data_IF_282140983062
#
_entry.id   IF_282140983062
#
_cell.length_a   1.000
_cell.length_b   1.000
_cell.length_c   1.000
_cell.angle_alpha   90.00
_cell.angle_beta   90.00
_cell.angle_gamma   90.00
#
_symmetry.space_group_name_H-M   'P 1'
#
loop_
_entity.id
_entity.type
_entity.pdbx_description
1 polymer ?
#
# COMPACT_ATOMS: atom_id res chain seq x y z
N UNK A 1 -30.38 -21.11 33.78
CA UNK A 1 -29.42 -20.85 33.82
C UNK A 1 -29.45 -21.31 32.10
N UNK A 2 -29.17 -20.18 31.58
CA UNK A 2 -29.31 -20.06 30.32
C UNK A 2 -27.46 -19.92 29.74
N UNK A 3 -27.28 -21.47 29.03
CA UNK A 3 -25.94 -21.46 28.31
C UNK A 3 -26.09 -20.66 27.24
N UNK A 4 -25.32 -19.45 27.41
CA UNK A 4 -24.46 -19.08 26.16
C UNK A 4 -23.80 -19.52 25.58
N UNK A 5 -24.52 -20.44 24.08
CA UNK A 5 -23.47 -21.12 23.46
C UNK A 5 -22.60 -19.79 22.81
N UNK A 6 -21.68 -19.95 23.30
CA UNK A 6 -19.63 -18.86 22.61
C UNK A 6 -19.83 -19.71 21.89
N UNK A 7 -20.43 -19.91 20.54
CA UNK A 7 -19.58 -20.04 18.95
C UNK A 7 -19.19 -19.07 19.14
N UNK A 8 -17.92 -19.21 18.93
CA UNK A 8 -16.60 -18.67 18.18
C UNK A 8 -16.72 -18.46 16.94
N UNK A 9 -16.94 -17.92 16.43
CA UNK A 9 -16.98 -17.69 14.97
C UNK A 9 -16.02 -18.72 14.02
N UNK A 10 -16.16 -19.76 13.65
CA UNK A 10 -15.22 -20.53 12.92
C UNK A 10 -14.35 -19.59 11.93
N UNK A 11 -13.12 -19.24 11.94
CA UNK A 11 -12.58 -18.55 10.59
C UNK A 11 -12.51 -18.79 9.52
N UNK A 12 -13.69 -17.74 8.94
CA UNK A 12 -13.69 -17.82 7.39
C UNK A 12 -12.33 -17.92 6.75
N UNK A 13 -12.01 -18.86 5.85
CA UNK A 13 -11.24 -19.30 5.35
C UNK A 13 -10.96 -18.77 4.62
N UNK A 14 -11.83 -17.62 3.77
CA UNK A 14 -11.72 -16.82 2.14
C UNK A 14 -11.40 -15.43 2.96
N UNK A 15 -11.02 -15.23 3.94
CA UNK A 15 -10.59 -13.51 4.46
C UNK A 15 -9.36 -13.44 4.33
N UNK A 16 -8.57 -12.58 4.29
CA UNK A 16 -6.92 -12.48 3.99
C UNK A 16 -6.39 -12.42 5.24
N UNK A 17 -5.20 -12.75 5.28
CA UNK A 17 -4.85 -12.37 6.49
C UNK A 17 -4.37 -11.44 6.94
N UNK A 18 -3.71 -11.00 8.19
CA UNK A 18 -3.64 -9.29 8.32
C UNK A 18 -2.21 -9.16 7.35
N UNK A 19 -1.80 -7.85 6.79
CA UNK A 19 -0.71 -7.51 6.37
C UNK A 19 0.90 -7.83 6.70
N UNK A 20 0.73 -8.12 8.12
CA UNK A 20 2.32 -8.51 8.38
C UNK A 20 2.33 -9.76 7.81
N UNK A 21 1.56 -10.82 8.43
CA UNK A 21 1.22 -12.21 8.05
C UNK A 21 1.25 -12.51 6.84
N UNK A 22 0.64 -11.70 5.67
CA UNK A 22 0.51 -11.63 4.74
C UNK A 22 1.97 -11.69 4.36
N UNK A 23 2.71 -10.77 4.35
CA UNK A 23 4.22 -10.27 4.08
C UNK A 23 5.04 -11.81 4.34
N UNK A 24 4.77 -12.46 5.57
CA UNK A 24 5.92 -13.16 6.40
C UNK A 24 5.51 -14.64 5.52
N UNK A 25 4.00 -14.80 4.96
CA UNK A 25 4.00 -15.94 4.08
C UNK A 25 4.78 -15.72 3.11
N UNK A 26 4.66 -14.32 2.26
CA UNK A 26 5.38 -14.33 1.01
C UNK A 26 6.22 -14.56 1.33
N UNK A 27 7.38 -14.36 2.12
CA UNK A 27 8.68 -14.43 2.43
C UNK A 27 9.08 -15.90 2.72
N UNK A 28 7.77 -16.69 3.44
CA UNK A 28 7.92 -18.22 3.30
C UNK A 28 8.54 -18.85 2.05
N UNK A 29 7.19 -18.62 1.16
CA UNK A 29 6.98 -18.63 -0.41
C UNK A 29 8.33 -19.05 -1.02
N UNK A 30 9.29 -17.81 -0.91
CA UNK A 30 10.33 -17.22 -1.51
C UNK A 30 11.34 -18.39 -0.93
N UNK A 31 11.50 -18.37 0.38
CA UNK A 31 12.58 -19.20 1.36
C UNK A 31 12.52 -21.16 0.49
N UNK A 32 11.27 -21.46 0.46
CA UNK A 32 10.94 -22.45 0.34
C UNK A 32 11.51 -22.92 -1.37
N UNK A 33 11.09 -21.70 -2.23
CA UNK A 33 11.29 -21.74 -3.59
C UNK A 33 13.10 -22.06 -3.59
N UNK A 34 13.74 -21.05 -2.88
CA UNK A 34 15.44 -21.10 -2.75
C UNK A 34 15.71 -22.42 -2.07
N UNK A 35 15.04 -22.97 -1.58
CA UNK A 35 15.63 -24.38 -0.82
C UNK A 35 15.38 -25.47 -1.45
N UNK A 36 13.99 -25.41 -2.45
CA UNK A 36 14.21 -26.29 -3.51
C UNK A 36 15.31 -26.25 -4.69
N UNK A 37 15.51 -25.15 -4.99
CA UNK A 37 16.04 -24.13 -6.42
C UNK A 37 17.85 -24.98 -5.71
N UNK A 38 18.11 -24.79 -4.88
CA UNK A 38 19.52 -25.12 -4.24
C UNK A 38 19.54 -26.56 -4.26
N UNK A 39 18.56 -27.43 -3.93
CA UNK A 39 18.79 -28.80 -4.04
C UNK A 39 18.86 -28.88 -5.70
N UNK A 40 18.00 -28.33 -6.23
CA UNK A 40 17.26 -29.01 -7.89
C UNK A 40 18.92 -28.49 -8.79
N UNK A 41 19.60 -27.39 -8.10
CA UNK A 41 21.38 -27.21 -8.98
C UNK A 41 22.21 -28.30 -8.56
N UNK A 42 21.92 -28.63 -8.00
CA UNK A 42 23.08 -29.74 -7.18
C UNK A 42 23.38 -30.35 -8.71
N UNK A 43 24.75 -31.01 -9.03
CA UNK A 43 25.33 -31.91 -9.65
C UNK A 43 25.09 -33.27 -9.79
N UNK A 44 23.22 -33.50 -9.50
CA UNK A 44 22.61 -34.64 -9.88
C UNK A 44 21.54 -34.27 -11.07
N UNK A 45 21.42 -33.82 -11.40
CA UNK A 45 20.45 -33.57 -12.43
C UNK A 45 20.83 -34.04 -13.80
N UNK A 46 19.93 -34.57 -14.64
CA UNK A 46 20.00 -35.43 -15.94
C UNK A 46 20.25 -33.96 -16.68
N UNK A 47 19.80 -33.38 -16.28
CA UNK A 47 19.79 -31.31 -17.46
C UNK A 47 20.46 -30.56 -16.31
N UNK A 48 21.90 -30.00 -16.86
CA UNK A 48 22.12 -29.44 -15.33
C UNK A 48 22.23 -27.90 -16.57
N UNK A 49 21.70 -26.92 -15.88
CA UNK A 49 21.92 -25.23 -16.63
C UNK A 49 22.25 -24.15 -15.56
N UNK A 50 23.56 -24.83 -15.44
CA UNK A 50 23.66 -23.81 -13.97
C UNK A 50 24.30 -22.14 -14.14
N UNK A 51 23.95 -21.35 -15.19
CA UNK A 51 23.89 -19.85 -15.32
C UNK A 51 21.80 -20.12 -15.06
N UNK A 52 21.49 -20.57 -15.67
CA UNK A 52 19.68 -19.76 -14.98
C UNK A 52 19.75 -20.80 -13.53
N UNK A 53 19.97 -21.00 -12.92
CA UNK A 53 19.81 -21.73 -11.66
C UNK A 53 20.12 -20.67 -11.32
N UNK A 54 21.96 -20.09 -11.47
CA UNK A 54 22.59 -19.09 -10.51
C UNK A 54 21.74 -17.86 -10.76
N UNK A 55 20.99 -17.71 -11.76
CA UNK A 55 20.21 -16.72 -12.40
C UNK A 55 18.98 -16.08 -11.38
N UNK A 56 18.50 -17.08 -11.31
CA UNK A 56 17.17 -17.63 -10.48
C UNK A 56 17.39 -17.14 -9.20
N UNK A 57 18.78 -17.96 -8.66
CA UNK A 57 18.81 -17.67 -7.14
C UNK A 57 19.01 -16.35 -6.58
N UNK A 58 19.67 -15.16 -8.01
CA UNK A 58 19.97 -14.00 -7.55
C UNK A 58 18.29 -13.06 -7.63
N UNK A 59 17.87 -13.71 -8.45
CA UNK A 59 16.49 -12.96 -8.26
C UNK A 59 15.44 -13.28 -7.09
N UNK A 60 15.39 -14.98 -6.67
CA UNK A 60 14.97 -14.94 -5.27
C UNK A 60 15.26 -14.35 -4.17
N UNK A 61 16.77 -14.40 -4.36
CA UNK A 61 17.53 -13.47 -3.49
C UNK A 61 17.24 -11.74 -3.37
N UNK A 62 16.93 -11.38 -4.27
CA UNK A 62 16.38 -9.73 -4.65
C UNK A 62 15.15 -9.72 -3.97
N UNK A 63 14.15 -10.57 -3.83
CA UNK A 63 12.93 -10.70 -3.51
C UNK A 63 12.85 -11.02 -2.23
N UNK A 64 13.80 -11.46 -1.88
CA UNK A 64 13.85 -12.38 -0.17
C UNK A 64 13.91 -10.87 0.26
N UNK A 65 14.92 -9.70 -0.16
CA UNK A 65 15.77 -8.43 0.52
C UNK A 65 14.64 -7.56 0.41
N UNK A 66 13.47 -7.88 -0.95
CA UNK A 66 12.26 -6.45 -0.52
C UNK A 66 11.30 -7.14 0.38
N UNK A 67 11.32 -8.80 0.28
CA UNK A 67 10.14 -8.75 1.30
C UNK A 67 10.86 -8.79 3.08
N UNK A 68 11.81 -9.05 3.21
CA UNK A 68 12.27 -8.35 4.37
C UNK A 68 12.10 -6.61 4.70
N UNK A 69 12.54 -5.75 3.90
CA UNK A 69 11.71 -4.45 3.90
C UNK A 69 10.43 -4.16 4.08
N UNK A 70 9.86 -5.20 3.53
CA UNK A 70 8.31 -4.72 3.52
C UNK A 70 8.15 -5.24 5.08
N UNK A 71 8.33 -6.67 5.84
CA UNK A 71 8.37 -6.86 6.70
C UNK A 71 8.13 -5.85 7.94
N UNK A 72 9.52 -5.20 7.60
CA UNK A 72 10.35 -4.38 8.87
C UNK A 72 9.44 -2.97 8.72
N UNK A 73 8.77 -2.37 7.41
CA UNK A 73 7.82 -1.67 7.33
C UNK A 73 6.43 -2.08 7.56
N UNK A 74 6.04 -2.93 8.13
CA UNK A 74 4.60 -3.49 8.29
C UNK A 74 4.80 -3.14 10.38
N UNK A 75 6.28 -3.39 10.58
CA UNK A 75 6.40 -3.37 11.98
C UNK A 75 6.30 -1.77 12.33
N UNK A 76 6.39 -1.18 11.36
CA UNK A 76 6.84 0.38 11.35
C UNK A 76 8.33 0.81 12.29
N UNK A 77 9.07 -0.10 10.94
CA UNK A 77 10.55 0.66 11.23
C UNK A 77 10.38 1.35 9.71
N UNK A 78 11.27 2.46 10.28
CA UNK A 78 11.60 3.59 9.27
C UNK A 78 12.62 3.52 8.25
N UNK A 79 12.61 3.97 7.05
CA UNK A 79 14.07 3.90 6.30
C UNK A 79 14.84 4.44 6.68
N UNK A 80 15.14 4.86 8.16
CA UNK A 80 16.22 5.11 8.36
C UNK A 80 16.99 3.74 9.55
N UNK A 81 15.85 3.42 9.66
CA UNK A 81 16.03 1.84 11.00
C UNK A 81 16.26 0.71 9.46
N UNK A 82 15.80 0.65 8.44
CA UNK A 82 16.21 -0.27 7.53
C UNK A 82 17.68 0.06 6.81
N UNK A 83 18.12 1.58 7.04
CA UNK A 83 18.90 2.02 5.84
C UNK A 83 20.28 1.38 7.31
N UNK A 84 19.75 1.40 8.30
CA UNK A 84 21.46 1.40 9.35
C UNK A 84 21.31 -0.34 9.34
N UNK A 85 20.01 -1.27 9.37
CA UNK A 85 20.34 -2.52 8.95
C UNK A 85 21.44 -3.19 8.07
N UNK A 86 20.76 -2.59 6.93
CA UNK A 86 21.57 -2.70 5.66
C UNK A 86 22.87 -2.23 5.22
N UNK A 87 23.24 -1.62 6.79
CA UNK A 87 24.44 -0.70 5.88
C UNK A 87 24.94 0.66 5.12
N UNK A 88 23.70 1.05 4.73
CA UNK A 88 23.32 1.98 3.78
C UNK A 88 22.69 3.48 4.51
N UNK A 89 22.75 4.63 3.50
CA UNK A 89 21.95 5.42 3.66
C UNK A 89 20.60 5.51 3.63
N UNK A 90 19.69 6.43 4.80
CA UNK A 90 18.46 6.41 4.45
C UNK A 90 18.02 6.37 3.23
N UNK A 91 18.23 7.57 2.48
CA UNK A 91 17.97 7.58 1.02
C UNK A 91 18.22 6.81 0.40
N UNK A 92 19.73 5.83 -0.25
CA UNK A 92 19.82 5.04 -0.73
C UNK A 92 18.99 3.67 0.10
N UNK A 93 18.26 3.38 0.62
CA UNK A 93 17.32 2.61 1.05
C UNK A 93 15.96 2.73 0.84
N UNK A 94 15.42 4.06 0.52
CA UNK A 94 14.92 4.56 -0.08
C UNK A 94 14.31 4.07 -1.28
N UNK A 95 15.32 4.45 -2.19
CA UNK A 95 15.45 4.78 -3.72
C UNK A 95 15.78 3.12 -3.60
N UNK A 96 16.43 2.49 -3.09
CA UNK A 96 16.44 0.77 -3.67
C UNK A 96 15.04 0.11 -3.34
N UNK A 97 14.19 -0.29 -2.09
CA UNK A 97 13.16 -0.62 -2.13
C UNK A 97 12.04 0.31 -1.58
N UNK A 98 11.84 1.42 -2.58
CA UNK A 98 10.85 2.32 -2.25
C UNK A 98 9.56 1.47 -2.65
N UNK A 99 9.62 1.78 -4.54
CA UNK A 99 9.30 1.21 -5.45
C UNK A 99 8.33 -0.17 -4.61
N UNK A 100 9.15 -1.13 -4.11
CA UNK A 100 8.34 -2.42 -3.81
C UNK A 100 7.36 -2.43 -2.65
N UNK A 101 7.54 -1.37 -1.75
CA UNK A 101 7.32 -1.13 -0.63
C UNK A 101 5.48 -0.39 -1.18
N UNK A 102 5.65 0.61 -2.29
CA UNK A 102 4.68 1.24 -2.91
C UNK A 102 3.64 0.51 -3.70
N UNK A 103 4.51 -0.76 -4.56
CA UNK A 103 3.89 -1.91 -5.34
C UNK A 103 2.97 -2.44 -4.11
N UNK A 104 3.40 -3.07 -2.75
CA UNK A 104 3.00 -3.82 -1.76
C UNK A 104 1.35 -3.25 -1.33
N UNK A 105 1.43 -1.97 -1.15
CA UNK A 105 0.18 -1.07 -0.70
C UNK A 105 -0.72 -1.23 -2.29
N UNK A 106 -0.38 -0.60 -3.16
CA UNK A 106 -1.07 -0.65 -4.31
C UNK A 106 -1.57 -1.92 -4.47
N UNK A 107 -1.07 -3.31 -3.89
CA UNK A 107 -2.08 -4.61 -4.16
C UNK A 107 -2.85 -4.51 -3.32
N UNK A 108 -3.10 -3.65 -1.99
CA UNK A 108 -4.06 -3.84 -1.05
C UNK A 108 -3.13 -4.30 -0.10
N UNK A 109 -1.85 -4.84 0.45
CA UNK A 109 -1.33 -4.81 1.39
C UNK A 109 -1.21 -6.62 1.47
N UNK A 110 -1.79 -7.62 0.35
CA UNK A 110 -2.14 -8.86 0.26
C UNK A 110 -1.77 -9.60 -1.33
N UNK A 111 -1.73 -11.22 -1.08
CA UNK A 111 -1.45 -11.86 -2.00
C UNK A 111 -2.78 -12.90 -2.43
N UNK A 112 -2.84 -12.34 -3.67
CA UNK A 112 -4.46 -13.19 -4.44
C UNK A 112 -4.62 -14.56 -4.21
N UNK A 113 -4.10 -15.26 -3.43
CA UNK A 113 -4.47 -16.85 -3.11
C UNK A 113 -4.57 -16.89 -1.97
N UNK A 114 -5.40 -18.42 -1.71
CA UNK A 114 -5.83 -18.93 -0.48
C UNK A 114 -4.56 -18.93 0.82
N UNK A 115 -4.37 -18.42 1.70
CA UNK A 115 -3.46 -18.48 2.49
C UNK A 115 -3.47 -19.70 3.66
N UNK A 116 -4.43 -20.57 3.60
CA UNK A 116 -4.41 -21.37 4.39
C UNK A 116 -3.69 -22.53 4.24
N UNK A 117 -4.53 -22.88 2.74
CA UNK A 117 -3.62 -24.37 1.73
C UNK A 117 -2.00 -23.93 1.45
N UNK A 118 -1.77 -22.85 1.22
CA UNK A 118 -0.44 -22.28 1.24
C UNK A 118 0.13 -22.59 2.70
N UNK A 119 -0.26 -22.04 3.59
CA UNK A 119 0.41 -22.62 4.76
C UNK A 119 0.70 -24.12 5.28
N UNK A 120 -0.57 -24.66 4.96
CA UNK A 120 -0.32 -26.32 5.21
C UNK A 120 0.66 -26.71 4.64
N UNK A 121 0.95 -26.76 3.04
CA UNK A 121 1.98 -27.05 2.06
C UNK A 121 2.96 -25.97 2.67
N UNK A 122 3.48 -25.37 3.31
CA UNK A 122 4.64 -25.03 3.52
C UNK A 122 4.73 -25.96 5.29
N UNK A 123 3.91 -25.65 5.95
CA UNK A 123 4.26 -26.32 7.01
C UNK A 123 4.89 -28.36 6.35
N UNK A 124 3.95 -28.42 5.79
CA UNK A 124 4.19 -29.98 5.28
C UNK A 124 5.53 -29.89 4.65
N UNK A 125 6.42 -29.07 3.87
CA UNK A 125 7.29 -28.90 3.72
C UNK A 125 8.65 -28.46 4.66
N UNK A 126 8.28 -28.27 5.54
CA UNK A 126 9.17 -27.91 6.78
C UNK A 126 9.14 -29.30 7.42
N UNK A 127 8.62 -29.72 7.69
CA UNK A 127 8.32 -30.92 8.86
C UNK A 127 8.83 -31.70 8.55
N UNK A 128 9.36 -32.07 6.59
CA UNK A 128 10.37 -32.95 6.00
C UNK A 128 11.89 -32.31 6.29
N UNK A 129 11.84 -31.21 6.74
CA UNK A 129 13.27 -30.75 6.92
C UNK A 129 13.58 -30.92 8.65
N UNK A 130 12.19 -30.24 9.23
CA UNK A 130 12.30 -30.52 10.73
C UNK A 130 11.31 -30.91 11.76
N UNK A 131 11.43 -32.16 11.66
CA UNK A 131 9.85 -32.92 12.26
C UNK A 131 9.89 -32.39 13.99
N UNK A 132 10.35 -31.71 13.99
CA UNK A 132 10.36 -31.42 15.98
C UNK A 132 9.33 -30.65 15.47
N UNK A 133 9.18 -29.53 14.88
CA UNK A 133 8.66 -27.87 14.16
C UNK A 133 7.58 -28.19 13.03
N UNK A 134 6.65 -28.72 13.25
CA UNK A 134 5.51 -29.32 11.94
C UNK A 134 4.96 -28.24 11.86
N UNK A 135 4.52 -27.25 12.22
CA UNK A 135 3.61 -25.95 12.15
C UNK A 135 4.63 -25.23 12.48
N UNK A 136 5.82 -24.89 11.97
CA UNK A 136 6.93 -23.66 11.84
C UNK A 136 6.39 -22.62 11.24
N UNK A 137 5.62 -22.34 10.17
CA UNK A 137 4.65 -21.49 9.45
C UNK A 137 3.75 -21.06 9.89
N UNK A 138 2.93 -21.65 10.08
CA UNK A 138 1.01 -21.52 11.14
C UNK A 138 1.61 -20.88 12.40
N UNK A 139 2.51 -21.42 13.37
CA UNK A 139 2.75 -20.78 14.45
C UNK A 139 3.23 -19.29 14.18
N UNK A 140 4.17 -18.87 12.68
CA UNK A 140 4.52 -17.45 12.97
C UNK A 140 3.42 -16.51 12.57
N UNK A 141 2.38 -16.83 12.39
CA UNK A 141 1.40 -16.03 11.94
C UNK A 141 0.01 -15.98 12.69
N UNK A 142 -0.04 -14.89 13.92
CA UNK A 142 -0.99 -15.05 14.56
C UNK A 142 -2.16 -14.43 13.98
N UNK A 143 -2.68 -14.15 12.99
CA UNK A 143 -3.57 -13.94 12.24
C UNK A 143 -4.68 -14.78 11.36
N UNK A 144 -3.71 -15.89 11.06
CA UNK A 144 -4.19 -17.23 10.46
C UNK A 144 -5.16 -17.94 11.56
N UNK A 145 -5.21 -17.58 13.62
CA UNK A 145 -5.72 -18.11 14.45
C UNK A 145 -6.69 -16.86 14.76
N UNK A 146 -6.91 -15.83 14.35
CA UNK A 146 -7.70 -14.54 14.90
C UNK A 146 -8.53 -14.14 14.08
N UNK A 147 -9.77 -14.41 13.75
CA UNK A 147 -10.74 -14.31 13.01
C UNK A 147 -10.75 -12.67 12.87
N UNK A 148 -11.13 -12.04 14.02
CA UNK A 148 -11.11 -10.56 13.96
C UNK A 148 -10.10 -9.97 13.62
N UNK A 149 -8.75 -10.41 13.70
CA UNK A 149 -7.41 -9.79 12.52
C UNK A 149 -7.80 -9.41 11.39
N UNK A 150 -8.31 -11.10 10.80
CA UNK A 150 -8.81 -11.18 9.45
C UNK A 150 -9.80 -10.51 9.13
N UNK A 151 -10.39 -10.47 9.78
CA UNK A 151 -12.34 -9.50 9.46
C UNK A 151 -11.54 -7.69 9.48
N UNK A 152 -10.81 -7.78 10.36
CA UNK A 152 -9.84 -6.04 10.10
C UNK A 152 -9.19 -6.01 9.22
N UNK A 153 -8.49 -6.63 8.99
CA UNK A 153 -7.77 -6.56 7.52
C UNK A 153 -8.79 -6.83 6.36
N UNK A 154 -9.80 -7.11 6.26
CA UNK A 154 -10.87 -7.47 5.32
C UNK A 154 -10.97 -5.70 4.99
N UNK A 155 -11.75 -5.32 5.76
CA UNK A 155 -12.39 -3.99 6.48
C UNK A 155 -11.46 -2.99 6.29
N UNK A 156 -10.25 -2.93 6.47
CA UNK A 156 -9.24 -1.84 5.97
C UNK A 156 -8.87 -2.19 4.29
N UNK A 157 -8.96 -2.82 3.92
CA UNK A 157 -8.55 -3.14 2.17
C UNK A 157 -10.05 -2.74 1.51
N UNK A 158 -11.16 -3.27 2.01
CA UNK A 158 -12.21 -2.40 1.25
C UNK A 158 -12.63 -0.98 1.51
N UNK A 159 -11.84 -0.70 2.66
CA UNK A 159 -12.29 1.16 2.90
C UNK A 159 -11.34 1.89 1.66
N UNK A 160 -9.55 1.26 1.51
CA UNK A 160 -8.42 1.84 0.95
C UNK A 160 -9.26 1.65 -0.56
N UNK A 161 -9.48 0.35 -1.09
CA UNK A 161 -10.30 0.12 -2.37
C UNK A 161 -11.47 0.97 -2.58
N UNK A 162 -12.07 1.42 -1.74
CA UNK A 162 -13.02 2.72 -1.76
C UNK A 162 -12.84 3.66 -1.84
N UNK A 163 -11.80 4.63 -0.75
CA UNK A 163 -10.73 5.63 -1.15
C UNK A 163 -10.39 5.72 -2.22
N UNK A 164 -9.39 4.64 -3.53
CA UNK A 164 -8.78 4.92 -4.20
C UNK A 164 -9.50 5.08 -5.73
N UNK A 165 -11.07 4.05 -5.44
CA UNK A 165 -11.63 4.34 -6.36
C UNK A 165 -12.24 5.68 -6.10
N UNK A 166 -12.65 6.21 -4.78
CA UNK A 166 -13.13 7.66 -4.85
C UNK A 166 -12.15 8.80 -5.36
N UNK A 167 -11.10 8.39 -5.32
CA UNK A 167 -9.59 9.35 -5.36
C UNK A 167 -9.15 9.25 -7.38
N UNK A 168 -10.25 8.20 -8.05
CA UNK A 168 -9.59 7.99 -9.47
C UNK A 168 -10.57 9.01 -10.62
N UNK A 169 -12.44 9.45 -9.72
CA UNK A 169 -13.10 10.54 -9.85
C UNK A 169 -12.37 12.10 -9.92
N UNK A 170 -11.47 12.67 -9.75
CA UNK A 170 -10.82 13.67 -8.93
C UNK A 170 -10.18 14.51 -10.37
N UNK A 171 -9.44 13.60 -11.53
CA UNK A 171 -9.09 14.30 -12.00
C UNK A 171 -9.91 15.06 -13.14
N UNK A 172 -11.07 13.98 -13.05
CA UNK A 172 -12.71 14.53 -14.10
C UNK A 172 -12.86 15.50 -13.32
N UNK A 173 -13.70 15.72 -12.12
CA UNK A 173 -14.12 16.84 -11.27
C UNK A 173 -13.51 18.10 -10.90
N UNK A 174 -11.99 17.92 -10.87
CA UNK A 174 -10.97 19.11 -11.18
C UNK A 174 -10.88 19.73 -12.45
N UNK A 175 -11.26 19.23 -13.55
CA UNK A 175 -11.25 19.32 -15.34
C UNK A 175 -12.76 20.21 -15.25
N UNK A 176 -13.44 19.35 -15.18
CA UNK A 176 -14.82 20.18 -15.14
C UNK A 176 -14.83 21.52 -14.33
N UNK A 177 -14.25 21.68 -12.88
CA UNK A 177 -14.39 22.84 -12.37
C UNK A 177 -13.25 23.89 -12.80
N UNK A 178 -12.53 23.75 -13.31
CA UNK A 178 -11.44 24.79 -14.02
C UNK A 178 -12.20 25.30 -15.27
N UNK A 179 -13.15 24.28 -16.13
CA UNK A 179 -13.52 24.49 -17.07
C UNK A 179 -14.64 25.48 -16.94
N UNK A 180 -15.47 25.19 -15.65
CA UNK A 180 -16.49 26.09 -15.16
C UNK A 180 -16.05 27.75 -14.77
N UNK A 181 -14.89 27.64 -14.07
CA UNK A 181 -14.06 29.09 -13.97
C UNK A 181 -13.61 29.69 -14.97
N UNK A 182 -13.10 28.74 -15.95
CA UNK A 182 -12.67 29.13 -17.09
C UNK A 182 -13.60 29.98 -18.31
N UNK A 183 -14.38 29.42 -18.15
CA UNK A 183 -16.08 29.78 -19.07
C UNK A 183 -16.22 30.72 -18.26
N UNK A 184 -16.40 31.42 -17.05
CA UNK A 184 -16.99 32.45 -16.25
C UNK A 184 -16.27 33.41 -16.46
N UNK A 185 -14.61 33.26 -17.16
CA UNK A 185 -13.73 34.57 -17.31
C UNK A 185 -14.27 35.80 -17.77
N UNK A 186 -14.23 36.78 -17.07
CA UNK A 186 -14.70 38.11 -17.51
C UNK A 186 -16.60 38.56 -17.09
N UNK A 187 -17.10 37.73 -16.30
CA UNK A 187 -18.40 37.73 -15.73
C UNK A 187 -18.50 37.90 -14.49
N UNK A 188 -19.15 38.56 -13.85
CA UNK A 188 -19.78 38.55 -12.37
C UNK A 188 -19.37 37.34 -11.36
N UNK A 189 -19.90 36.04 -12.23
CA UNK A 189 -19.49 34.87 -11.48
C UNK A 189 -18.04 34.09 -11.29
N UNK A 190 -16.97 34.69 -12.25
CA UNK A 190 -15.96 34.24 -12.44
C UNK A 190 -15.16 34.32 -10.72
N UNK A 191 -15.30 35.26 -9.72
CA UNK A 191 -14.44 34.54 -8.76
C UNK A 191 -15.45 33.73 -7.88
N UNK A 192 -16.54 33.72 -7.64
CA UNK A 192 -17.75 32.40 -7.70
C UNK A 192 -17.19 31.41 -7.99
N UNK A 193 -16.93 30.53 -9.18
CA UNK A 193 -16.28 29.11 -9.84
C UNK A 193 -15.20 28.77 -10.02
N UNK A 194 -14.31 30.28 -9.47
CA UNK A 194 -12.83 29.92 -8.82
C UNK A 194 -13.20 29.47 -7.44
N UNK A 195 -13.64 29.77 -6.50
CA UNK A 195 -14.38 28.99 -5.28
C UNK A 195 -14.45 27.35 -5.58
N UNK A 196 -15.14 27.40 -6.34
CA UNK A 196 -15.93 26.49 -6.33
C UNK A 196 -14.67 25.02 -6.71
N UNK A 197 -13.80 25.37 -7.81
CA UNK A 197 -12.45 25.04 -8.63
C UNK A 197 -11.53 24.67 -7.26
N UNK A 198 -11.74 25.69 -6.08
CA UNK A 198 -10.32 25.77 -5.00
C UNK A 198 -11.30 24.54 -4.37
N UNK A 199 -12.12 24.34 -3.97
CA UNK A 199 -13.32 23.77 -2.79
C UNK A 199 -13.18 22.14 -3.41
N UNK A 200 -13.08 21.89 -5.02
CA UNK A 200 -12.40 20.75 -5.59
C UNK A 200 -11.42 20.04 -5.15
N UNK A 201 -9.99 20.88 -4.86
CA UNK A 201 -8.37 20.99 -4.60
C UNK A 201 -8.87 20.10 -2.98
N UNK A 202 -9.40 21.15 -2.29
CA UNK A 202 -9.34 20.37 -0.80
C UNK A 202 -10.47 19.45 -0.14
N UNK A 203 -11.47 19.04 -0.88
CA UNK A 203 -11.93 17.82 -0.62
C UNK A 203 -10.79 16.48 -1.40
N UNK A 204 -10.09 16.82 -2.37
CA UNK A 204 -9.10 15.91 -2.85
C UNK A 204 -7.85 16.16 -1.87
N UNK A 205 -7.73 17.17 -1.00
CA UNK A 205 -6.54 16.81 0.17
C UNK A 205 -7.42 16.18 1.02
N UNK A 206 -8.31 16.10 1.39
CA UNK A 206 -9.42 15.78 2.37
C UNK A 206 -9.05 14.05 1.99
N UNK A 207 -9.36 13.74 1.05
CA UNK A 207 -9.53 12.15 0.96
C UNK A 207 -7.92 11.53 1.01
N UNK A 208 -7.40 12.61 0.19
CA UNK A 208 -5.82 11.88 0.64
C UNK A 208 -5.28 11.75 2.09
N UNK A 209 -5.49 12.37 2.90
CA UNK A 209 -5.75 12.36 4.55
C UNK A 209 -6.23 11.24 5.04
N UNK A 210 -7.37 10.93 4.50
CA UNK A 210 -8.13 9.69 4.76
C UNK A 210 -7.54 8.07 4.28
N UNK A 211 -7.20 8.17 3.24
CA UNK A 211 -5.87 7.15 2.57
C UNK A 211 -4.74 7.20 3.24
N UNK A 212 -4.27 8.37 4.10
CA UNK A 212 -2.72 8.54 5.29
C UNK A 212 -3.28 7.65 6.17
N UNK A 213 -4.37 7.30 6.49
CA UNK A 213 -4.69 7.15 8.17
C UNK A 213 -5.17 5.44 7.63
N UNK A 214 -5.84 4.83 6.21
CA UNK A 214 -5.66 3.74 6.01
C UNK A 214 -4.72 2.86 5.72
N UNK A 215 -3.89 3.45 4.93
CA UNK A 215 -2.57 3.22 4.64
C UNK A 215 -0.97 3.74 5.15
N UNK A 216 -0.54 2.97 6.12
CA UNK A 216 0.18 4.00 6.75
C UNK A 216 1.38 3.95 6.60
N UNK A 217 1.76 2.99 5.61
CA UNK A 217 3.03 2.67 4.49
C UNK A 217 3.12 3.86 3.72
N UNK A 218 2.25 4.01 2.92
CA UNK A 218 1.92 5.14 2.32
C UNK A 218 1.88 6.17 2.41
N UNK A 219 1.37 6.49 3.87
CA UNK A 219 0.76 7.90 4.66
C UNK A 219 1.92 8.92 4.49
N UNK A 220 3.08 9.25 4.19
CA UNK A 220 4.13 10.20 3.99
C UNK A 220 3.99 10.74 2.42
N UNK A 221 3.74 9.90 1.45
CA UNK A 221 3.36 10.45 0.23
C UNK A 221 1.78 10.69 0.16
N UNK A 222 0.86 10.12 0.38
CA UNK A 222 -0.16 10.70 0.51
C UNK A 222 -0.71 12.29 1.17
N UNK A 223 -0.58 12.15 2.49
CA UNK A 223 -0.14 13.72 3.24
C UNK A 223 0.99 14.64 2.33
N UNK A 224 2.10 14.58 1.68
CA UNK A 224 2.57 15.28 0.86
C UNK A 224 1.81 15.59 -0.64
N UNK A 225 1.17 14.73 -0.84
CA UNK A 225 0.10 14.94 -2.09
C UNK A 225 -1.24 15.56 -1.74
N UNK A 226 -1.89 15.59 -0.48
CA UNK A 226 -2.92 16.69 0.24
C UNK A 226 -2.27 18.11 0.55
N UNK A 227 -0.59 18.25 0.91
CA UNK A 227 -0.61 19.35 1.11
C UNK A 227 0.16 20.17 -0.95
N UNK A 228 0.57 19.31 -1.40
CA UNK A 228 0.60 20.38 -2.66
C UNK A 228 -1.11 20.40 -3.05
N UNK A 229 -2.31 19.71 -2.88
CA UNK A 229 -3.71 19.98 -3.31
C UNK A 229 -4.13 21.03 -2.39
N UNK A 230 -3.72 21.13 -1.63
CA UNK A 230 -3.99 22.42 -0.66
C UNK A 230 -3.28 23.76 -1.28
N UNK A 231 -1.91 23.72 -1.55
CA UNK A 231 -1.43 24.94 -2.25
C UNK A 231 -1.96 25.55 -3.41
N UNK A 232 -2.62 23.97 -4.09
CA UNK A 232 -3.25 24.41 -5.27
C UNK A 232 -4.61 25.49 -4.94
N UNK A 233 -5.65 24.91 -3.98
CA UNK A 233 -6.67 25.60 -3.48
C UNK A 233 -6.12 27.03 -2.91
N UNK A 234 -5.33 27.59 -2.35
CA UNK A 234 -4.88 28.43 -1.99
C UNK A 234 -4.56 29.48 -3.48
N UNK A 235 -3.24 29.51 -4.24
CA UNK A 235 -3.47 29.47 -5.04
C UNK A 235 -4.32 30.00 -6.40
N UNK A 236 -5.83 28.67 -6.37
CA UNK A 236 -7.04 28.89 -7.25
C UNK A 236 -7.50 30.39 -6.81
N UNK A 237 -7.68 30.28 -5.55
CA UNK A 237 -8.66 31.58 -3.84
C UNK A 237 -7.98 32.35 -4.61
N UNK A 238 -6.87 32.76 -4.08
CA UNK A 238 -6.07 34.03 -4.32
C UNK A 238 -5.72 35.29 -5.69
N UNK A 239 -6.23 34.29 -6.47
CA UNK A 239 -6.48 34.75 -7.95
C UNK A 239 -8.10 34.97 -8.31
N UNK A 240 -8.81 34.61 -6.94
CA UNK A 240 -10.27 35.54 -7.47
C UNK A 240 -10.39 36.39 -6.97
N UNK A 241 -9.93 36.97 -5.53
CA UNK A 241 -9.83 38.20 -5.20
C UNK A 241 -9.18 39.06 -6.03
N UNK A 242 -8.19 38.48 -6.57
CA UNK A 242 -7.14 39.78 -6.90
C UNK A 242 -7.80 40.58 -8.27
N UNK A 243 -8.81 40.11 -8.95
CA UNK A 243 -9.43 41.03 -10.11
C UNK A 243 -10.43 41.85 -9.61
N UNK A 244 -11.15 41.83 -8.69
CA UNK A 244 -11.96 42.29 -8.15
C UNK A 244 -11.85 43.94 -7.97
N UNK A 245 -10.65 43.98 -7.85
CA UNK A 245 -10.12 45.45 -7.26
C UNK A 245 -9.95 46.39 -8.77
N UNK A 246 -9.72 45.99 -9.99
CA UNK A 246 -9.24 46.98 -10.98
C UNK A 246 -10.80 47.67 -11.76
N UNK A 247 -11.83 47.27 -11.46
CA UNK A 247 -12.73 48.02 -12.54
C UNK A 247 -13.83 49.39 -11.58
N UNK A 248 -13.01 49.73 -10.89
CA UNK A 248 -13.58 51.48 -10.40
C UNK A 248 -12.50 51.94 -10.80
N UNK A 249 -12.44 52.66 -12.36
CA UNK A 249 -11.83 54.08 -12.59
C UNK A 249 -12.85 54.79 -13.33
N UNK A 250 -13.83 55.57 -13.01
CA UNK A 250 -14.96 56.27 -13.61
C UNK A 250 -14.40 57.46 -14.29
N UNK A 251 -14.69 57.64 -15.87
CA UNK A 251 -14.20 58.87 -16.26
C UNK A 251 -14.95 60.15 -15.90
N UNK A 252 -13.32 60.88 -15.78
CA UNK A 252 -13.58 62.88 -15.47
C UNK A 252 -13.95 63.22 -16.79
N UNK A 253 -15.17 63.73 -16.57
CA UNK A 253 -15.71 64.77 -17.35
C UNK A 253 -14.94 66.12 -17.66
#
# INVERSE_FOLDING_TARGET
MSETDDTTPEPDPRLPLAPLDDARLARALTLQQIGKGVVDDLPTADEYEPIEGALQMVRLAEKLAEQAVIIRREQGASWTDIGKEAGISRQAAHDRWGTAVETWVALGRHRQAAPDLLVDQLDSWYADIDPERPDAISSGLPSLHDPAARRAAQDQRDEAQRLHAELNTYPEQESDAFNRAFQATGTPEHPARRREWAAVHLEHAALLDRLAQVEPLAATEHRRRARTQRSLADEIAAKATDRTTTTENEPAA
#
